data_IF_441197256522
#
_entry.id   IF_441197256522
#
_cell.length_a   1.000
_cell.length_b   1.000
_cell.length_c   1.000
_cell.angle_alpha   90.00
_cell.angle_beta   90.00
_cell.angle_gamma   90.00
#
_symmetry.space_group_name_H-M   'P 1'
#
loop_
_entity.id
_entity.type
_entity.pdbx_description
1 polymer ?
#
# COMPACT_ATOMS: atom_id res chain seq x y z
N UNK A 1 13.89 -0.85 -8.72
CA UNK A 1 12.33 -1.30 -8.49
C UNK A 1 11.72 -0.28 -9.10
N UNK A 2 11.24 -0.12 -10.12
CA UNK A 2 10.74 0.98 -11.55
C UNK A 2 8.93 0.06 -10.87
N UNK A 3 8.16 0.06 -10.30
CA UNK A 3 6.66 0.03 -10.40
C UNK A 3 5.57 0.14 -9.58
N UNK A 4 5.74 0.84 -8.28
CA UNK A 4 4.50 0.85 -7.05
C UNK A 4 4.67 2.36 -7.03
N UNK A 5 2.98 3.08 -7.29
CA UNK A 5 2.58 4.30 -7.57
C UNK A 5 2.88 4.62 -6.53
N UNK A 6 2.79 6.04 -6.21
CA UNK A 6 3.60 6.81 -5.23
C UNK A 6 2.05 6.98 -3.51
N UNK A 7 1.00 6.67 -4.35
CA UNK A 7 0.05 6.51 -3.73
C UNK A 7 -0.10 5.42 -2.53
N UNK A 8 0.17 4.27 -3.39
CA UNK A 8 0.58 3.03 -2.36
C UNK A 8 1.86 3.34 -1.79
N UNK A 9 2.95 3.39 -2.00
CA UNK A 9 4.10 4.39 -0.53
C UNK A 9 3.80 5.19 0.51
N UNK A 10 2.34 5.93 0.05
CA UNK A 10 2.14 6.84 0.67
C UNK A 10 0.46 6.50 1.86
N UNK A 11 0.59 5.16 1.65
CA UNK A 11 -0.71 4.50 2.16
C UNK A 11 -0.60 4.68 4.03
N UNK A 12 -1.42 5.43 4.25
CA UNK A 12 -1.66 6.20 5.80
C UNK A 12 -2.89 5.11 6.52
N UNK A 13 -2.53 3.88 6.92
CA UNK A 13 -3.06 3.81 7.90
C UNK A 13 -2.70 3.52 9.43
N UNK A 14 -3.37 4.91 10.02
CA UNK A 14 -3.04 5.38 11.30
C UNK A 14 -1.44 6.31 11.23
N UNK A 15 -0.93 6.23 11.73
CA UNK A 15 0.08 7.29 12.02
C UNK A 15 1.43 6.71 11.38
N UNK A 16 1.22 5.42 10.78
CA UNK A 16 2.69 5.50 9.96
C UNK A 16 2.55 4.58 8.84
N UNK A 17 3.29 4.92 8.12
CA UNK A 17 3.07 4.29 6.51
C UNK A 17 3.44 2.96 6.53
N UNK A 18 2.64 1.79 6.55
CA UNK A 18 2.99 0.46 6.36
C UNK A 18 3.99 -0.28 5.97
N UNK A 19 4.26 0.35 4.53
CA UNK A 19 5.01 -0.38 3.53
C UNK A 19 6.76 0.40 3.46
N UNK A 20 6.41 1.57 4.29
CA UNK A 20 7.76 2.15 4.14
C UNK A 20 8.49 1.56 5.75
N UNK A 21 7.78 1.09 6.94
CA UNK A 21 7.93 0.40 8.09
C UNK A 21 8.73 -0.72 7.53
N UNK A 22 8.03 -1.49 6.51
CA UNK A 22 8.27 -2.92 6.64
C UNK A 22 9.86 -3.30 5.54
N UNK A 23 9.85 -1.90 4.67
CA UNK A 23 11.90 -1.60 4.69
C UNK A 23 12.27 -1.49 5.24
N UNK A 24 12.18 -0.47 6.35
CA UNK A 24 13.10 0.34 7.18
C UNK A 24 13.61 -0.92 8.33
N UNK A 25 12.55 -1.88 9.11
CA UNK A 25 12.90 -2.78 9.57
C UNK A 25 13.74 -3.90 9.05
N UNK A 26 13.95 -3.91 7.52
CA UNK A 26 14.50 -4.77 6.63
C UNK A 26 15.91 -4.70 6.09
N UNK A 27 16.23 -2.50 6.44
CA UNK A 27 17.22 -2.17 6.10
C UNK A 27 18.63 -3.10 6.44
N UNK A 28 19.17 -2.89 5.62
CA UNK A 28 20.83 -3.27 5.63
C UNK A 28 21.09 -4.82 5.60
N UNK A 29 20.23 -6.11 4.66
CA UNK A 29 20.24 -7.37 4.23
C UNK A 29 19.38 -7.09 3.08
N UNK A 30 19.66 -8.75 2.42
CA UNK A 30 18.71 -8.69 1.68
C UNK A 30 17.23 -9.41 1.81
N UNK A 31 16.23 -9.30 1.02
CA UNK A 31 15.12 -9.73 0.88
C UNK A 31 15.04 -10.98 0.67
N UNK A 32 14.21 -12.11 1.55
CA UNK A 32 13.88 -13.37 0.27
C UNK A 32 12.98 -13.03 -0.93
N UNK A 33 13.18 -13.75 -1.68
CA UNK A 33 11.78 -13.80 -3.06
C UNK A 33 10.19 -13.52 -2.23
N UNK A 34 10.00 -14.62 -0.82
CA UNK A 34 8.97 -14.82 0.24
C UNK A 34 9.05 -13.39 0.45
N UNK A 35 9.70 -12.63 1.07
CA UNK A 35 9.68 -11.19 1.90
C UNK A 35 9.35 -10.07 0.73
N UNK A 36 9.73 -10.60 -0.31
CA UNK A 36 9.30 -9.64 -1.74
C UNK A 36 7.90 -9.66 -2.34
N UNK A 37 7.75 -11.47 -2.54
CA UNK A 37 6.57 -11.48 -2.82
C UNK A 37 5.10 -11.23 -1.57
N UNK A 38 5.45 -11.40 -0.20
CA UNK A 38 4.55 -10.90 0.83
C UNK A 38 4.19 -9.40 0.37
N UNK A 39 5.46 -8.44 -0.09
CA UNK A 39 5.53 -7.05 0.14
C UNK A 39 4.77 -6.71 -0.62
N UNK A 40 5.14 -7.72 -1.87
CA UNK A 40 3.72 -7.10 -3.44
C UNK A 40 2.26 -7.38 -3.67
N UNK A 41 1.77 -8.49 -2.38
CA UNK A 41 0.53 -9.08 -2.06
C UNK A 41 -0.33 -7.92 -0.67
N UNK A 42 0.53 -7.20 -0.33
CA UNK A 42 0.50 -6.02 1.14
C UNK A 42 0.21 -4.83 -0.16
N UNK A 43 1.30 -4.69 -1.19
CA UNK A 43 1.06 -3.36 -1.83
C UNK A 43 -0.28 -3.72 -2.76
N UNK A 44 -0.74 -4.35 -3.11
CA UNK A 44 -2.15 -5.15 -3.93
C UNK A 44 -3.32 -4.91 -3.16
N UNK A 45 -3.39 -5.19 -2.15
CA UNK A 45 -4.69 -5.19 -1.06
C UNK A 45 -4.84 -3.52 -0.82
N UNK A 46 -3.57 -2.91 -0.31
CA UNK A 46 -3.62 -1.61 -0.22
C UNK A 46 -4.40 -0.84 -1.71
N UNK A 47 -3.76 -1.22 -2.65
CA UNK A 47 -4.20 -0.38 -3.92
C UNK A 47 -5.80 -0.55 -4.06
N UNK A 48 -6.30 -1.87 -3.94
CA UNK A 48 -7.46 -2.63 -4.18
C UNK A 48 -8.95 -1.17 -3.09
N UNK A 49 -8.01 -1.42 -1.79
CA UNK A 49 -8.49 -0.86 -1.03
C UNK A 49 -8.73 0.63 -1.12
N UNK A 50 -7.86 0.81 -1.53
CA UNK A 50 -8.04 2.62 -2.06
C UNK A 50 -9.16 2.77 -2.96
N UNK A 51 -8.65 2.17 -4.16
CA UNK A 51 -10.04 1.84 -5.24
C UNK A 51 -11.64 2.06 -5.37
N UNK A 52 -11.27 0.78 -3.96
CA UNK A 52 -12.98 0.41 -3.37
C UNK A 52 -13.37 1.47 -2.60
N UNK A 53 -12.41 2.18 -1.72
CA UNK A 53 -12.45 3.62 -0.96
C UNK A 53 -13.47 5.03 -1.90
N UNK A 54 -12.45 5.02 -3.13
CA UNK A 54 -12.74 5.68 -4.02
C UNK A 54 -14.13 5.69 -4.72
N UNK A 55 -14.47 4.38 -4.86
CA UNK A 55 -15.76 4.19 -5.81
C UNK A 55 -17.13 4.22 -4.64
N UNK A 56 -16.31 3.89 -3.34
CA UNK A 56 -17.88 4.01 -2.24
C UNK A 56 -18.22 5.37 -2.01
N UNK A 57 -16.98 6.16 -2.29
CA UNK A 57 -17.13 8.03 -1.75
C UNK A 57 -17.79 8.33 -2.84
N UNK A 58 -17.81 7.94 -4.55
CA UNK A 58 -18.65 8.77 -5.46
C UNK A 58 -19.98 7.92 -5.49
N UNK A 59 -20.00 6.97 -4.79
CA UNK A 59 -21.21 6.74 -4.82
C UNK A 59 -22.27 7.50 -3.79
N UNK A 60 -21.42 7.60 -2.45
CA UNK A 60 -22.30 8.64 -1.32
C UNK A 60 -21.97 9.80 -1.74
N UNK A 61 -21.15 10.85 -2.43
CA UNK A 61 -21.18 12.20 -3.34
C UNK A 61 -22.27 12.37 -3.89
N UNK A 62 -23.44 11.44 -4.82
CA UNK A 62 -24.22 11.31 -5.86
C UNK A 62 -25.40 11.65 -4.80
N UNK A 63 -25.69 11.47 -3.35
CA UNK A 63 -26.69 11.45 -2.76
C UNK A 63 -26.81 13.12 -1.85
N UNK A 64 -25.89 13.81 -2.31
CA UNK A 64 -25.65 15.18 -1.66
C UNK A 64 -26.18 16.20 -2.45
#
# INVERSE_FOLDING_TARGET
MKGIPGEVRECWFGAYQVMEKYLKDRKGRKLSLDEINHYMKVAKAIRLTIELQGKVNGVYGRLD
#
